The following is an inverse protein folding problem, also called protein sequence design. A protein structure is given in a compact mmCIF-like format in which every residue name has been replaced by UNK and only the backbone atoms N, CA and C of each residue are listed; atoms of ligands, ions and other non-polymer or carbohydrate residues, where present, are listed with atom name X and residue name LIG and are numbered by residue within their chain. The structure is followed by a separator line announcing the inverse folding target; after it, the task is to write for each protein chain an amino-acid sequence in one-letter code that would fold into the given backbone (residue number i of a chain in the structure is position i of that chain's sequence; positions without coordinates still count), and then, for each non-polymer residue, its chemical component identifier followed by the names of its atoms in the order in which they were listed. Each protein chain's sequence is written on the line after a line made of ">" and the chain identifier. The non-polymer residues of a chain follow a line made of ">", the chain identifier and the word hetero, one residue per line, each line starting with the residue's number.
data_IF_524443001544
#
_entry.id   IF_524443001544
#
_cell.length_a   1.000
_cell.length_b   1.000
_cell.length_c   1.000
_cell.angle_alpha   90.00
_cell.angle_beta   90.00
_cell.angle_gamma   90.00
#
_symmetry.space_group_name_H-M   'P 1'
#
loop_
_entity.id
_entity.type
_entity.pdbx_description
1 polymer ?
#
# COMPACT_ATOMS: atom_id res chain seq x y z
N UNK A 1 -12.85 -12.05 8.04
CA UNK A 1 -13.66 -11.41 6.72
C UNK A 1 -14.07 -10.12 7.18
N UNK A 2 -12.90 -8.95 7.56
CA UNK A 2 -13.78 -7.55 7.94
C UNK A 2 -13.98 -6.77 6.54
N UNK A 3 -14.82 -6.35 6.49
CA UNK A 3 -15.50 -5.64 5.32
C UNK A 3 -15.02 -4.38 5.10
N UNK A 4 -13.84 -3.93 4.37
CA UNK A 4 -13.75 -1.98 4.51
C UNK A 4 -14.63 -1.61 3.78
N UNK A 5 -15.88 -1.81 4.39
CA UNK A 5 -17.03 -0.90 4.10
C UNK A 5 -17.25 0.05 5.22
N UNK A 6 -16.84 0.25 6.72
CA UNK A 6 -16.65 0.90 7.88
C UNK A 6 -15.77 1.87 7.33
N UNK A 7 -14.65 1.91 6.96
CA UNK A 7 -13.65 3.13 6.83
C UNK A 7 -13.60 3.74 5.81
N UNK A 8 -14.42 3.80 4.84
CA UNK A 8 -14.61 4.20 3.51
C UNK A 8 -15.68 5.46 3.77
N UNK A 9 -16.59 4.87 4.51
CA UNK A 9 -17.76 6.01 5.43
C UNK A 9 -17.14 7.03 6.17
N UNK A 10 -15.71 7.38 6.95
CA UNK A 10 -14.96 8.43 7.63
C UNK A 10 -14.67 9.03 6.68
N UNK A 11 -13.91 8.60 5.49
CA UNK A 11 -13.02 9.08 4.51
C UNK A 11 -13.48 10.44 3.78
N UNK A 12 -14.92 10.39 3.56
CA UNK A 12 -15.75 11.37 2.07
C UNK A 12 -15.32 12.87 3.17
N UNK A 13 -15.33 12.98 3.81
CA UNK A 13 -15.69 14.49 4.20
C UNK A 13 -14.84 15.51 4.69
N UNK A 14 -13.22 14.50 4.16
CA UNK A 14 -11.92 15.54 4.10
C UNK A 14 -11.67 15.68 2.40
N UNK A 15 -11.74 16.49 1.59
CA UNK A 15 -11.21 16.94 0.30
C UNK A 15 -9.41 16.98 0.29
N UNK A 16 -8.97 16.15 1.03
CA UNK A 16 -7.67 15.77 0.99
C UNK A 16 -7.21 14.79 0.61
N UNK A 17 -8.20 13.50 0.41
CA UNK A 17 -7.71 12.45 -0.03
C UNK A 17 -7.33 12.07 -1.31
N UNK A 18 -7.68 12.99 -2.38
CA UNK A 18 -8.05 12.47 -3.86
C UNK A 18 -6.82 11.74 -4.23
N UNK A 19 -5.90 11.42 -3.70
CA UNK A 19 -4.74 10.95 -4.16
C UNK A 19 -4.09 9.75 -3.11
N UNK A 20 -4.44 9.31 -2.32
CA UNK A 20 -4.38 7.89 -1.39
C UNK A 20 -4.70 6.96 -1.31
N UNK A 21 -4.38 5.86 -2.27
CA UNK A 21 -4.64 4.60 -2.17
C UNK A 21 -4.41 3.38 -1.58
N UNK A 22 -5.24 2.98 -1.04
CA UNK A 22 -4.88 2.10 0.43
C UNK A 22 -5.28 0.59 -0.35
N UNK A 23 -4.31 -0.11 -0.70
CA UNK A 23 -4.27 -1.76 -1.43
C UNK A 23 -4.63 -2.45 0.22
N UNK A 24 -5.77 -3.39 0.11
CA UNK A 24 -5.49 -4.46 1.19
C UNK A 24 -5.59 -5.75 -0.28
N UNK A 25 -4.35 -6.71 0.61
CA UNK A 25 -3.87 -7.48 -0.12
C UNK A 25 -4.48 -8.58 0.43
N UNK A 26 -5.30 -9.83 0.21
CA UNK A 26 -6.11 -10.61 0.41
C UNK A 26 -5.77 -11.40 1.77
N UNK A 27 -6.12 -11.61 2.51
CA UNK A 27 -5.47 -12.53 4.06
C UNK A 27 -6.43 -14.24 3.71
N UNK A 28 -6.37 -14.91 2.61
CA UNK A 28 -6.41 -16.33 2.57
C UNK A 28 -5.00 -17.12 2.53
N UNK A 29 -4.80 -17.94 3.36
CA UNK A 29 -3.33 -18.91 3.43
C UNK A 29 -3.42 -19.58 1.90
N UNK A 30 -3.91 -19.53 1.32
CA UNK A 30 -3.88 -20.29 -0.07
C UNK A 30 -3.16 -19.55 -1.00
N UNK A 31 -2.75 -18.16 -1.10
CA UNK A 31 -1.78 -17.35 -1.65
C UNK A 31 -0.65 -16.96 -0.71
N UNK A 32 0.24 -17.91 -0.98
CA UNK A 32 1.52 -17.87 -0.40
C UNK A 32 2.38 -16.73 -0.63
N UNK A 33 1.99 -16.16 -1.50
CA UNK A 33 3.25 -14.83 -1.98
C UNK A 33 2.08 -14.07 -2.52
N UNK A 34 2.80 -12.23 -2.40
CA UNK A 34 1.60 -11.19 -2.61
C UNK A 34 2.35 -10.94 -4.45
N UNK A 35 1.03 -11.11 -5.10
CA UNK A 35 1.31 -10.54 -6.22
C UNK A 35 2.38 -9.23 -6.50
N UNK A 36 3.74 -9.19 -7.45
CA UNK A 36 4.53 -8.04 -7.48
C UNK A 36 3.61 -6.90 -7.51
N UNK A 37 2.89 -6.99 -8.14
CA UNK A 37 2.27 -5.27 -8.92
C UNK A 37 1.68 -4.80 -7.84
N UNK A 38 1.46 -5.44 -5.84
CA UNK A 38 0.94 -4.63 -5.48
C UNK A 38 2.17 -3.87 -4.74
N UNK A 39 3.66 -4.13 -4.98
CA UNK A 39 4.55 -3.27 -4.19
C UNK A 39 5.01 -2.26 -4.83
N UNK A 40 4.76 -2.12 -6.44
CA UNK A 40 5.63 -1.14 -7.00
C UNK A 40 5.06 0.15 -6.78
N UNK A 41 3.68 0.84 -6.29
CA UNK A 41 3.18 1.74 -6.04
C UNK A 41 3.28 2.66 -4.90
N UNK A 42 3.66 1.47 -4.21
CA UNK A 42 3.66 1.56 -2.88
C UNK A 42 4.78 2.45 -1.95
N UNK A 43 4.24 3.13 -0.88
CA UNK A 43 5.17 4.33 -0.20
C UNK A 43 5.38 4.58 1.27
N UNK A 44 4.15 3.29 1.62
CA UNK A 44 4.60 2.45 2.91
C UNK A 44 3.78 0.95 3.09
N UNK A 45 3.84 0.34 3.83
CA UNK A 45 3.54 -1.06 3.83
C UNK A 45 2.92 -0.89 5.45
N UNK A 46 2.17 -1.59 5.52
CA UNK A 46 1.61 -2.28 6.80
C UNK A 46 1.75 -3.50 6.89
N UNK A 47 2.30 -4.41 7.82
CA UNK A 47 2.37 -5.55 8.17
C UNK A 47 1.59 -6.32 9.25
N UNK A 48 -0.09 -6.68 8.83
CA UNK A 48 -0.68 -6.71 9.83
C UNK A 48 -0.51 -8.64 10.40
N UNK A 49 -0.70 -9.08 11.74
CA UNK A 49 -0.85 -10.32 11.91
C UNK A 49 -1.88 -10.18 12.88
N UNK A 50 -2.55 -11.33 13.13
CA UNK A 50 -3.47 -11.79 14.06
C UNK A 50 -3.13 -12.40 15.17
N UNK A 51 -3.47 -11.83 16.24
CA UNK A 51 -2.68 -12.18 17.60
C UNK A 51 -2.99 -13.50 18.25
N UNK A 52 -4.40 -13.89 17.84
CA UNK A 52 -4.94 -15.32 18.22
C UNK A 52 -4.08 -16.41 17.35
N UNK A 53 -3.51 -16.10 16.06
CA UNK A 53 -2.85 -17.12 15.08
C UNK A 53 -1.71 -17.06 14.79
N UNK A 54 -0.78 -17.98 15.78
CA UNK A 54 0.23 -17.78 15.48
C UNK A 54 0.87 -17.94 14.02
N UNK A 55 0.39 -18.60 13.39
CA UNK A 55 0.97 -19.31 11.69
C UNK A 55 1.05 -17.28 10.97
N UNK A 56 0.04 -16.43 11.31
CA UNK A 56 0.16 -15.20 11.00
C UNK A 56 1.37 -14.44 11.34
N UNK A 57 1.51 -14.30 12.24
CA UNK A 57 2.93 -13.69 12.84
C UNK A 57 4.47 -14.62 12.54
N UNK A 58 4.26 -15.94 12.19
CA UNK A 58 5.27 -16.63 10.93
C UNK A 58 5.17 -16.23 9.49
N UNK A 59 4.59 -15.98 8.99
CA UNK A 59 4.71 -15.21 7.78
C UNK A 59 5.01 -13.89 7.86
N UNK A 60 5.31 -13.16 8.79
CA UNK A 60 5.70 -11.93 8.44
C UNK A 60 7.15 -11.81 8.13
N UNK A 61 7.60 -12.80 8.41
CA UNK A 61 9.24 -13.37 7.77
C UNK A 61 9.51 -13.02 6.42
N UNK A 62 8.35 -14.32 5.72
CA UNK A 62 8.02 -14.24 4.43
C UNK A 62 7.84 -12.68 3.45
N UNK A 63 6.64 -11.98 4.19
CA UNK A 63 6.16 -11.35 3.53
C UNK A 63 7.49 -9.63 3.62
N UNK A 64 8.08 -9.53 4.77
CA UNK A 64 8.81 -8.88 5.16
C UNK A 64 9.97 -9.00 3.72
N UNK A 65 10.79 -9.90 3.62
CA UNK A 65 11.61 -10.56 2.20
C UNK A 65 10.99 -10.02 1.16
N UNK A 66 9.93 -10.29 0.43
CA UNK A 66 9.02 -10.28 -0.37
C UNK A 66 9.21 -8.61 -0.71
N UNK A 67 8.48 -8.48 0.42
CA UNK A 67 8.53 -6.33 0.59
C UNK A 67 9.99 -5.81 0.10
N UNK A 68 11.26 -6.40 0.65
CA UNK A 68 12.17 -6.19 0.34
C UNK A 68 13.38 -6.24 -0.73
N UNK A 69 12.39 -7.29 -1.48
CA UNK A 69 12.78 -7.49 -2.63
C UNK A 69 12.29 -6.86 -3.80
N UNK A 70 11.22 -6.57 -3.60
CA UNK A 70 10.51 -5.73 -4.41
C UNK A 70 10.56 -4.07 -4.13
N UNK A 71 11.09 -3.90 -2.84
CA UNK A 71 10.50 -2.20 -2.23
C UNK A 71 11.68 -1.85 -0.96
N UNK A 72 13.00 -2.06 -1.11
CA UNK A 72 13.99 -1.98 -0.29
C UNK A 72 13.84 -0.96 0.56
N UNK A 73 13.16 -0.13 0.38
CA UNK A 73 13.32 1.78 1.15
C UNK A 73 12.14 2.05 1.59
N UNK A 74 11.01 1.36 1.22
CA UNK A 74 10.12 2.18 2.06
C UNK A 74 9.57 1.95 3.26
N UNK A 75 9.25 2.45 3.95
CA UNK A 75 8.81 2.46 5.64
C UNK A 75 7.76 1.27 5.48
N UNK A 76 8.08 0.69 6.58
CA UNK A 76 7.13 -0.59 7.05
C UNK A 76 6.68 -0.76 8.57
N UNK A 77 5.49 -0.94 8.63
CA UNK A 77 5.10 -1.23 9.98
C UNK A 77 4.32 -2.94 10.45
N UNK A 78 4.55 -3.26 11.47
CA UNK A 78 3.50 -4.06 11.57
C UNK A 78 2.65 -3.53 13.04
N UNK A 79 1.88 -4.72 12.96
CA UNK A 79 0.72 -4.34 13.30
C UNK A 79 0.28 -5.74 13.87
N UNK A 80 -0.14 -5.49 15.41
CA UNK A 80 -0.70 -7.05 16.27
C UNK A 80 -2.13 -6.43 16.20
N UNK A 81 -2.82 -7.36 15.65
CA UNK A 81 -4.06 -7.11 15.41
C UNK A 81 -5.03 -8.19 16.43
N UNK A 82 -6.25 -8.05 16.37
CA UNK A 82 -7.26 -8.20 17.60
C UNK A 82 -6.59 -8.17 18.68
N UNK A 83 -6.58 -6.96 19.53
CA UNK A 83 -5.75 -7.36 20.93
C UNK A 83 -7.15 -7.18 21.97
N UNK A 84 -8.28 -7.10 20.97
CA UNK A 84 -9.64 -6.83 22.17
C UNK A 84 -10.14 -7.98 22.30
N UNK A 85 -9.50 -9.30 21.80
CA UNK A 85 -9.93 -10.77 22.49
C UNK A 85 -8.85 -11.47 24.12
N UNK A 86 -7.65 -10.59 23.85
CA UNK A 86 -6.92 -10.64 24.78
C UNK A 86 -5.72 -9.42 25.02
N UNK A 87 -6.23 -8.36 25.81
CA UNK A 87 -5.65 -6.90 26.14
C UNK A 87 -3.84 -7.56 27.02
N UNK A 88 -3.60 -8.70 27.60
CA UNK A 88 -2.43 -8.81 28.11
C UNK A 88 -1.35 -9.05 27.00
N UNK A 89 -1.74 -9.31 25.82
CA UNK A 89 -1.29 -9.79 24.46
C UNK A 89 -0.28 -8.04 24.06
N UNK A 90 -0.89 -7.13 24.70
CA UNK A 90 0.23 -5.61 24.27
C UNK A 90 1.20 -5.88 25.37
N UNK A 91 0.96 -6.79 26.08
CA UNK A 91 2.28 -6.70 27.42
C UNK A 91 3.48 -7.79 26.66
N UNK A 92 2.94 -9.00 25.74
CA UNK A 92 3.88 -9.75 24.89
C UNK A 92 4.41 -8.84 24.32
N UNK A 93 6.17 -9.47 24.43
CA UNK A 93 7.22 -8.75 23.43
C UNK A 93 7.04 -9.84 21.88
N UNK A 94 6.91 -9.35 20.99
CA UNK A 94 7.07 -9.69 19.68
C UNK A 94 8.16 -9.37 18.66
N UNK A 95 9.52 -9.98 18.83
CA UNK A 95 11.04 -10.12 18.45
C UNK A 95 10.91 -9.40 16.80
N UNK A 96 9.95 -9.78 16.36
CA UNK A 96 10.38 -9.68 14.84
C UNK A 96 10.32 -8.39 14.47
N UNK A 97 9.42 -7.13 14.90
CA UNK A 97 9.74 -5.76 14.72
C UNK A 97 10.81 -5.37 14.95
N UNK A 98 11.10 -5.76 16.41
CA UNK A 98 12.27 -5.55 17.08
C UNK A 98 13.56 -5.68 16.23
N UNK A 99 13.80 -6.98 15.47
CA UNK A 99 14.64 -7.74 14.93
C UNK A 99 14.79 -6.67 13.92
N UNK A 100 13.93 -6.41 12.95
CA UNK A 100 14.05 -5.69 11.49
C UNK A 100 13.61 -4.08 11.94
N UNK A 101 14.06 -3.75 13.44
CA UNK A 101 14.22 -2.25 13.61
C UNK A 101 12.51 -1.54 13.11
N UNK A 102 11.68 -2.19 13.11
CA UNK A 102 10.37 -1.76 12.40
C UNK A 102 9.39 -1.33 13.85
N UNK A 103 8.46 0.08 13.85
CA UNK A 103 7.17 0.41 14.39
C UNK A 103 6.61 -0.82 14.76
N UNK A 104 5.71 -1.35 16.02
CA UNK A 104 4.92 -2.12 16.41
C UNK A 104 3.78 -1.40 17.07
N UNK A 105 2.47 -1.72 16.19
CA UNK A 105 1.10 -1.12 16.98
C UNK A 105 0.40 -2.16 17.46
N UNK A 106 -0.16 -2.00 18.47
CA UNK A 106 -1.16 -2.90 19.12
C UNK A 106 -2.30 -2.44 18.64
N UNK A 107 -3.38 -2.99 17.95
CA UNK A 107 -4.66 -2.77 17.40
C UNK A 107 -5.68 -3.83 17.44
N UNK A 108 -7.28 -3.19 17.51
CA UNK A 108 -8.28 -3.81 17.22
C UNK A 108 -8.89 -3.12 16.07
N UNK A 109 -9.09 -3.50 15.04
CA UNK A 109 -9.78 -3.37 14.20
C UNK A 109 -11.63 -3.39 14.35
N UNK A 110 -11.59 -4.02 15.43
CA UNK A 110 -13.56 -4.15 15.74
C UNK A 110 -13.53 -3.65 16.69
N UNK A 111 -12.87 -2.78 17.43
CA UNK A 111 -13.94 -1.98 18.42
C UNK A 111 -13.07 -0.18 18.47
N UNK A 112 -12.07 -0.69 16.92
CA UNK A 112 -11.21 0.88 17.17
C UNK A 112 -10.30 1.54 17.66
N UNK A 113 -9.71 0.77 18.48
CA UNK A 113 -8.60 0.20 19.04
C UNK A 113 -7.52 1.13 18.28
N UNK A 114 -6.51 2.07 18.17
CA UNK A 114 -5.32 2.37 17.53
C UNK A 114 -5.45 2.58 16.50
N UNK A 115 -6.70 2.14 15.62
CA UNK A 115 -6.34 2.28 13.91
C UNK A 115 -6.29 3.45 13.56
N UNK A 116 -7.25 5.06 14.28
CA UNK A 116 -6.90 5.82 13.54
C UNK A 116 -5.21 6.47 13.59
N UNK A 117 -4.92 6.18 14.79
CA UNK A 117 -3.29 6.61 15.45
C UNK A 117 -2.39 5.83 14.37
N UNK A 118 -2.47 4.37 13.76
CA UNK A 118 -1.72 3.44 13.02
C UNK A 118 -1.78 3.85 11.66
N UNK A 119 -3.01 4.61 10.99
CA UNK A 119 -3.30 4.83 9.63
C UNK A 119 -2.51 6.61 9.55
N UNK A 120 -2.47 7.50 10.65
CA UNK A 120 -2.00 8.67 10.55
C UNK A 120 -0.78 8.81 10.73
N UNK A 121 -0.09 7.89 10.95
CA UNK A 121 1.41 7.45 11.42
C UNK A 121 2.03 6.49 9.72
N UNK A 122 1.07 5.84 9.68
CA UNK A 122 2.17 5.12 8.38
C UNK A 122 1.69 6.27 7.29
N UNK A 123 0.58 6.91 7.00
CA UNK A 123 0.56 8.11 6.18
C UNK A 123 1.60 9.31 6.40
N UNK A 124 2.49 9.40 7.24
CA UNK A 124 3.41 10.50 7.75
C UNK A 124 4.25 9.90 7.16
N UNK A 125 4.74 9.12 6.89
CA UNK A 125 6.18 7.90 7.06
C UNK A 125 6.21 7.65 5.48
N UNK A 126 5.11 7.12 4.58
CA UNK A 126 4.63 7.56 3.18
C UNK A 126 4.94 8.87 2.56
N UNK A 127 4.15 9.95 2.89
CA UNK A 127 4.97 11.16 2.66
C UNK A 127 6.17 11.78 2.82
N UNK A 128 6.17 11.48 4.23
CA UNK A 128 8.72 11.80 4.20
C UNK A 128 8.83 10.75 3.03
N UNK A 129 8.94 9.85 3.12
CA UNK A 129 9.06 8.64 2.25
C UNK A 129 9.12 9.69 0.38
N UNK A 130 8.42 9.76 0.22
CA UNK A 130 8.12 10.47 -0.95
C UNK A 130 8.48 11.46 -1.00
N UNK A 131 8.76 12.61 -0.34
CA UNK A 131 9.67 14.03 -0.35
C UNK A 131 11.25 13.84 -0.39
N UNK A 132 11.64 12.78 0.41
CA UNK A 132 13.35 12.41 0.28
C UNK A 132 13.87 11.41 -0.55
N UNK A 133 12.78 10.42 -1.23
CA UNK A 133 13.35 9.26 -1.76
C UNK A 133 13.94 9.92 -3.06
N UNK A 134 15.30 9.46 -3.52
CA UNK A 134 15.80 9.32 -5.10
C UNK A 134 15.44 7.88 -5.21
N UNK A 135 14.40 7.02 -5.01
CA UNK A 135 14.01 5.33 -4.91
C UNK A 135 14.14 5.46 -6.38
N UNK A 136 14.86 4.28 -7.13
CA UNK A 136 15.11 4.05 -8.40
C UNK A 136 14.11 3.37 -8.76
N UNK A 137 13.31 2.86 -8.32
CA UNK A 137 11.98 2.16 -8.49
C UNK A 137 10.79 3.52 -8.88
N UNK A 138 10.53 4.30 -8.04
CA UNK A 138 10.24 5.79 -8.06
C UNK A 138 10.58 6.21 -9.05
N UNK A 139 11.65 6.62 -9.89
CA UNK A 139 12.20 7.20 -11.43
C UNK A 139 11.56 6.23 -12.23
N UNK A 140 11.82 5.00 -12.26
CA UNK A 140 11.31 4.23 -13.56
C UNK A 140 9.99 3.93 -13.58
N UNK A 141 9.56 3.94 -12.61
CA UNK A 141 8.20 4.20 -12.41
C UNK A 141 7.53 5.11 -13.55
N UNK A 142 8.00 6.96 -12.75
CA UNK A 142 7.89 8.00 -13.51
C UNK A 142 7.95 8.11 -14.98
N UNK A 143 9.68 7.28 -15.86
CA UNK A 143 9.93 7.17 -16.95
C UNK A 143 9.08 6.41 -17.66
N UNK A 144 8.31 5.31 -17.02
CA UNK A 144 7.21 4.57 -18.38
C UNK A 144 5.91 5.17 -17.89
N UNK A 145 5.34 6.01 -16.83
CA UNK A 145 4.10 7.15 -16.98
C UNK A 145 4.28 7.87 -17.82
N UNK A 146 5.38 8.22 -18.44
CA UNK A 146 6.10 9.52 -19.31
C UNK A 146 5.63 8.93 -20.29
N UNK A 147 6.39 7.74 -20.99
CA UNK A 147 6.52 6.82 -21.92
C UNK A 147 4.73 6.27 -22.31
N UNK A 148 4.04 6.37 -21.53
CA UNK A 148 2.65 5.85 -21.77
C UNK A 148 1.86 6.94 -22.37
N UNK A 149 2.22 8.01 -21.32
CA UNK A 149 1.58 9.74 -22.21
C UNK A 149 2.32 9.73 -23.62
N UNK A 150 3.37 9.95 -23.36
CA UNK A 150 3.66 9.89 -25.05
C UNK A 150 3.34 9.11 -26.47
N UNK A 151 3.28 8.21 -25.78
CA UNK A 151 2.39 7.02 -26.65
C UNK A 151 1.11 7.37 -26.98
N UNK A 152 0.23 7.62 -25.91
CA UNK A 152 -1.14 8.15 -25.99
C UNK A 152 -1.44 9.85 -26.88
N UNK A 153 -0.37 10.32 -26.86
CA UNK A 153 -0.09 11.73 -27.61
C UNK A 153 0.15 11.38 -28.78
N UNK A 154 0.83 10.60 -28.93
CA UNK A 154 1.46 9.93 -30.63
C UNK A 154 -0.08 9.62 -30.74
N UNK A 155 -1.05 8.72 -30.48
CA UNK A 155 -1.57 7.90 -31.30
C UNK A 155 -2.92 8.93 -31.70
N UNK A 156 -3.44 10.30 -30.55
CA UNK A 156 -4.18 11.25 -30.94
C UNK A 156 -3.78 11.87 -31.82
N UNK A 157 -2.83 12.34 -31.87
CA UNK A 157 -2.47 13.40 -32.90
C UNK A 157 -2.52 12.56 -34.35
N UNK A 158 -1.99 11.12 -34.62
CA UNK A 158 -2.64 9.95 -35.87
C UNK A 158 -4.01 10.19 -36.26
N UNK A 159 -5.02 10.41 -35.12
CA UNK A 159 -6.62 9.97 -35.37
C UNK A 159 -6.89 11.43 -35.99
N UNK A 160 -6.29 12.97 -35.25
CA UNK A 160 -6.97 13.92 -35.43
C UNK A 160 -5.98 14.65 -37.22
N UNK A 161 -4.98 13.91 -37.73
CA UNK A 161 -4.82 13.59 -39.30
C UNK A 161 -5.53 13.31 -40.15
N UNK A 162 -5.83 11.79 -39.99
CA UNK A 162 -6.61 11.25 -40.89
C UNK A 162 -8.06 11.53 -40.70
N UNK A 163 -8.35 11.95 -39.25
CA UNK A 163 -9.97 12.92 -39.83
C UNK A 163 -10.07 14.07 -40.50
N UNK A 164 -8.38 15.03 -40.59
CA UNK A 164 -8.22 16.11 -41.46
C UNK A 164 -8.16 15.80 -43.16
N UNK A 165 -7.91 14.47 -43.34
CA UNK A 165 -7.43 14.19 -44.79
C UNK A 165 -8.39 13.24 -45.30
N UNK A 166 -9.53 13.06 -44.76
CA UNK A 166 -11.21 12.36 -44.61
C UNK A 166 -11.68 13.59 -45.51
N UNK A 167 -11.76 14.66 -44.76
CA UNK A 167 -12.56 15.89 -45.25
C UNK A 167 -12.15 16.42 -46.11
N UNK A 168 -10.85 16.58 -46.64
CA UNK A 168 -10.18 17.59 -47.82
C UNK A 168 -10.40 16.44 -49.01
N UNK A 169 -10.21 15.32 -48.95
CA UNK A 169 -11.03 14.85 -50.13
C UNK A 169 -12.38 14.40 -50.41
N UNK A 170 -13.31 15.25 -49.27
CA UNK A 170 -14.71 14.92 -49.66
C UNK A 170 -15.34 16.65 -50.12
N UNK A 171 -14.42 17.36 -50.33
CA UNK A 171 -15.13 18.84 -50.92
C UNK A 171 -14.84 18.57 -52.44
#
# INVERSE_FOLDING_TARGET
>A
MMQMNKLKSYAWETALLENRNFWDTAGQERFQSMHPSYYHKAHACIMVFDVQRKVTYKNLTNWYKELRECRPEIPCIVVANKIDADLKVTQRNFNFAKKQGLPLYFVSAADGTNVVKLFKDAIKLAISYKQDSSDFMDEVMRELENFELETKEDLSDKEDENSKEEKSKSS
#
